data_IF_404053849699
#
_entry.id   IF_404053849699
#
_cell.length_a   1.000
_cell.length_b   1.000
_cell.length_c   1.000
_cell.angle_alpha   90.00
_cell.angle_beta   90.00
_cell.angle_gamma   90.00
#
_symmetry.space_group_name_H-M   'P 1'
#
loop_
_entity.id
_entity.type
_entity.pdbx_description
1 polymer ?
#
# COMPACT_ATOMS: atom_id res chain seq x y z
N UNK A 1 8.50 5.99 -4.18
CA UNK A 1 7.38 7.37 -4.23
C UNK A 1 6.47 6.98 -2.84
N UNK A 2 7.41 6.79 -1.96
CA UNK A 2 6.54 6.66 0.01
C UNK A 2 5.92 8.07 -0.22
N UNK A 3 4.83 8.34 -0.59
CA UNK A 3 4.41 10.27 -0.50
C UNK A 3 3.94 10.33 0.64
N UNK A 4 3.64 11.79 0.96
CA UNK A 4 3.04 12.18 2.36
C UNK A 4 1.87 11.28 2.93
N UNK A 5 1.04 10.69 2.01
CA UNK A 5 -0.15 9.79 2.53
C UNK A 5 1.07 8.51 3.67
N UNK A 6 1.98 7.94 2.93
CA UNK A 6 2.51 6.94 3.63
C UNK A 6 3.20 7.50 5.44
N UNK A 7 3.67 8.87 5.27
CA UNK A 7 3.53 9.68 6.31
C UNK A 7 3.20 9.44 7.31
N UNK A 8 1.66 10.70 6.77
CA UNK A 8 0.49 10.63 7.31
C UNK A 8 -0.11 9.15 8.14
N UNK A 9 -0.40 8.46 7.44
CA UNK A 9 -1.05 7.14 7.17
C UNK A 9 0.05 6.12 8.54
N UNK A 10 1.40 6.11 8.15
CA UNK A 10 2.18 5.37 9.88
C UNK A 10 1.99 5.89 11.05
N UNK A 11 2.04 7.75 10.92
CA UNK A 11 1.98 8.38 11.95
C UNK A 11 0.16 8.03 12.78
N UNK A 12 -0.99 8.01 11.96
CA UNK A 12 -1.96 8.15 12.58
C UNK A 12 -2.47 6.75 12.66
N UNK A 13 -2.11 5.88 12.24
CA UNK A 13 -2.13 4.61 12.40
C UNK A 13 -1.07 3.66 13.86
N UNK A 14 -0.04 4.31 13.62
CA UNK A 14 0.37 4.16 15.31
C UNK A 14 -0.14 4.61 16.37
N UNK A 15 -0.63 6.01 16.32
CA UNK A 15 -1.54 6.74 17.45
C UNK A 15 -2.71 6.27 17.35
N UNK A 16 -3.56 5.61 16.86
CA UNK A 16 -4.82 5.19 16.42
C UNK A 16 -4.89 3.84 17.22
N UNK A 17 -3.84 3.03 16.71
CA UNK A 17 -3.24 1.45 17.05
C UNK A 17 -3.03 1.10 18.28
N UNK A 18 -2.32 2.30 19.21
CA UNK A 18 -2.17 2.50 20.64
C UNK A 18 -2.90 2.68 21.61
N UNK A 19 -4.44 3.10 20.92
CA UNK A 19 -5.58 3.49 21.30
C UNK A 19 -6.49 2.54 21.91
N UNK A 20 -6.75 1.67 20.44
CA UNK A 20 -7.34 0.57 20.11
C UNK A 20 -6.72 0.22 18.78
N UNK A 21 -6.73 -1.31 18.93
CA UNK A 21 -6.05 -2.16 17.76
C UNK A 21 -7.68 -1.82 16.28
N UNK A 22 -8.03 -1.92 16.79
CA UNK A 22 -9.42 -1.28 15.50
C UNK A 22 -9.71 -0.35 15.13
N UNK A 23 -8.98 0.90 15.63
CA UNK A 23 -9.46 2.20 15.43
C UNK A 23 -8.96 2.81 13.90
N UNK A 24 -7.93 2.36 13.60
CA UNK A 24 -6.78 2.22 12.10
C UNK A 24 -7.77 1.87 11.05
N UNK A 25 -8.19 0.62 11.07
CA UNK A 25 -9.20 0.41 10.22
C UNK A 25 -10.53 0.88 10.24
N UNK A 26 -10.95 1.07 11.20
CA UNK A 26 -12.56 2.05 11.21
C UNK A 26 -12.15 3.29 10.20
N UNK A 27 -10.86 4.19 10.56
CA UNK A 27 -10.48 5.79 10.02
C UNK A 27 -9.98 5.06 8.45
N UNK A 28 -9.66 4.07 7.97
CA UNK A 28 -9.38 3.82 6.88
C UNK A 28 -10.88 3.13 6.09
N UNK A 29 -11.61 2.89 6.78
CA UNK A 29 -12.93 2.43 6.17
C UNK A 29 -13.60 3.82 5.92
N UNK A 30 -13.74 4.92 6.75
CA UNK A 30 -14.34 6.42 6.84
C UNK A 30 -13.85 6.63 5.14
N UNK A 31 -12.45 7.04 5.62
CA UNK A 31 -11.61 7.75 4.11
C UNK A 31 -11.73 6.94 3.19
N UNK A 32 -11.71 5.65 2.63
CA UNK A 32 -12.51 4.94 1.53
C UNK A 32 -13.54 5.33 1.31
N UNK A 33 -14.54 5.31 2.56
CA UNK A 33 -16.20 5.83 1.98
C UNK A 33 -16.09 6.66 1.21
N UNK A 34 -15.24 8.11 1.94
CA UNK A 34 -15.32 9.67 1.54
C UNK A 34 -14.57 9.62 -0.04
N UNK A 35 -14.00 8.60 -0.42
CA UNK A 35 -13.23 8.47 -1.42
C UNK A 35 -13.78 7.72 -2.33
N UNK A 36 -14.89 6.97 -2.53
CA UNK A 36 -15.79 6.47 -3.35
C UNK A 36 -17.01 7.46 -3.26
N UNK A 37 -17.44 8.36 -2.50
CA UNK A 37 -18.47 9.60 -2.83
C UNK A 37 -18.06 10.18 -3.12
N UNK A 38 -16.60 10.87 -3.02
CA UNK A 38 -16.27 11.99 -4.33
C UNK A 38 -15.80 11.16 -5.78
N UNK A 39 -15.71 10.07 -5.60
CA UNK A 39 -15.67 9.16 -7.40
C UNK A 39 -17.26 9.26 -7.31
N UNK A 40 -17.81 8.84 -7.24
CA UNK A 40 -18.89 9.01 -7.52
C UNK A 40 -19.47 10.39 -7.84
N UNK A 41 -19.04 11.36 -7.09
CA UNK A 41 -20.02 12.47 -7.46
C UNK A 41 -19.09 13.49 -8.51
N UNK A 42 -17.98 13.19 -8.53
CA UNK A 42 -16.81 14.25 -9.29
C UNK A 42 -16.49 13.41 -10.37
N UNK A 43 -16.34 12.35 -10.02
CA UNK A 43 -15.77 11.67 -11.57
C UNK A 43 -16.74 11.59 -12.84
N UNK A 44 -16.31 12.23 -13.85
CA UNK A 44 -17.17 11.90 -15.10
C UNK A 44 -16.78 10.61 -15.62
N UNK A 45 -17.94 10.08 -16.02
CA UNK A 45 -17.92 8.21 -17.00
C UNK A 45 -17.33 8.79 -17.57
N UNK A 46 -15.79 8.25 -17.36
CA UNK A 46 -14.62 8.05 -18.71
C UNK A 46 -14.69 7.56 -19.91
N UNK A 47 -15.57 6.14 -19.72
CA UNK A 47 -16.03 5.37 -20.53
C UNK A 47 -17.05 6.01 -21.83
N UNK A 48 -16.99 5.93 -22.73
CA UNK A 48 -18.00 6.24 -23.96
C UNK A 48 -19.01 4.75 -24.16
N UNK A 49 -20.23 5.04 -23.96
CA UNK A 49 -21.31 3.98 -23.97
C UNK A 49 -21.08 3.02 -25.07
N UNK A 50 -20.13 2.24 -24.82
CA UNK A 50 -19.86 1.15 -25.89
C UNK A 50 -20.54 -0.31 -24.90
N UNK A 51 -22.20 -0.80 -25.78
CA UNK A 51 -22.31 -2.26 -25.41
C UNK A 51 -21.64 -3.41 -25.64
N UNK A 52 -20.27 -3.12 -24.18
CA UNK A 52 -19.05 -4.88 -24.70
C UNK A 52 -19.35 -5.60 -23.50
N UNK A 53 -20.04 -6.80 -24.40
CA UNK A 53 -20.15 -8.12 -23.67
C UNK A 53 -19.13 -8.29 -22.39
N UNK A 54 -19.81 -8.46 -21.44
CA UNK A 54 -18.37 -8.30 -19.74
C UNK A 54 -17.89 -9.88 -20.31
N UNK A 55 -16.58 -9.62 -20.27
CA UNK A 55 -15.73 -11.04 -20.70
C UNK A 55 -15.56 -11.51 -19.52
N UNK A 56 -16.11 -12.13 -19.04
CA UNK A 56 -15.76 -12.98 -17.20
C UNK A 56 -14.03 -13.57 -17.55
N UNK A 57 -14.17 -13.90 -19.01
CA UNK A 57 -12.90 -14.60 -19.34
C UNK A 57 -10.96 -13.29 -19.17
N UNK A 58 -11.46 -11.89 -18.95
CA UNK A 58 -10.64 -10.73 -19.11
C UNK A 58 -10.82 -10.87 -17.45
N UNK A 59 -11.62 -10.32 -16.83
CA UNK A 59 -11.87 -10.64 -15.07
C UNK A 59 -10.59 -11.49 -14.45
N UNK A 60 -10.27 -12.11 -15.27
CA UNK A 60 -9.36 -13.67 -14.68
C UNK A 60 -7.86 -12.61 -14.52
N UNK A 61 -7.94 -12.52 -13.40
CA UNK A 61 -6.49 -11.90 -12.50
C UNK A 61 -4.80 -12.54 -13.16
N UNK A 62 -4.89 -13.90 -13.21
CA UNK A 62 -4.10 -14.98 -13.60
C UNK A 62 -3.68 -14.95 -15.58
N UNK A 63 -4.41 -14.46 -15.92
CA UNK A 63 -3.91 -14.30 -17.40
C UNK A 63 -2.85 -13.18 -17.64
N UNK A 64 -2.47 -12.43 -17.38
CA UNK A 64 -1.64 -11.24 -17.47
C UNK A 64 0.00 -12.12 -17.03
N UNK A 65 -0.58 -13.14 -15.64
CA UNK A 65 0.67 -13.24 -15.13
C UNK A 65 1.21 -14.97 -15.97
N UNK A 66 0.32 -15.60 -16.37
CA UNK A 66 0.51 -16.41 -17.61
C UNK A 66 1.65 -15.85 -18.47
N UNK A 67 1.38 -14.99 -19.03
CA UNK A 67 1.80 -14.27 -20.42
C UNK A 67 3.68 -13.64 -19.93
N UNK A 68 3.39 -13.43 -18.71
CA UNK A 68 4.48 -12.73 -17.98
C UNK A 68 5.66 -14.03 -18.07
N UNK A 69 5.41 -15.05 -17.55
CA UNK A 69 6.13 -16.80 -18.23
C UNK A 69 6.22 -17.01 -18.99
N UNK A 70 5.53 -16.27 -19.95
CA UNK A 70 6.18 -16.75 -21.61
C UNK A 70 7.05 -16.11 -22.39
N UNK A 71 7.55 -14.56 -21.32
CA UNK A 71 8.27 -13.25 -21.74
C UNK A 71 9.74 -13.89 -21.14
N UNK A 72 10.70 -14.77 -21.67
CA UNK A 72 12.11 -15.28 -21.51
C UNK A 72 12.96 -14.25 -20.73
N UNK A 73 12.56 -12.96 -21.39
CA UNK A 73 13.48 -11.90 -20.99
C UNK A 73 12.70 -10.49 -19.73
N UNK A 74 11.70 -10.59 -19.37
CA UNK A 74 11.04 -10.01 -18.66
C UNK A 74 10.94 -10.94 -17.46
N UNK A 75 10.80 -12.42 -17.48
CA UNK A 75 11.38 -12.89 -16.37
C UNK A 75 12.43 -12.50 -15.45
N UNK A 76 14.02 -12.34 -15.66
CA UNK A 76 14.87 -11.91 -14.62
C UNK A 76 14.54 -10.66 -14.09
N UNK A 77 13.91 -9.89 -14.70
CA UNK A 77 13.49 -8.21 -14.32
C UNK A 77 12.56 -8.62 -12.95
N UNK A 78 11.26 -9.20 -13.46
CA UNK A 78 10.30 -9.45 -12.52
C UNK A 78 10.70 -9.79 -11.01
N UNK A 79 11.66 -10.92 -11.57
CA UNK A 79 12.38 -11.78 -9.77
C UNK A 79 13.19 -10.89 -9.31
N UNK A 80 14.52 -9.99 -10.26
CA UNK A 80 14.81 -8.96 -9.11
C UNK A 80 13.84 -8.15 -8.77
N UNK A 81 12.85 -7.52 -9.45
CA UNK A 81 12.10 -6.29 -8.84
C UNK A 81 11.32 -7.11 -7.48
N UNK A 82 10.99 -8.60 -7.24
CA UNK A 82 10.01 -9.30 -6.41
C UNK A 82 11.00 -9.35 -5.00
N UNK A 83 11.90 -9.87 -5.28
CA UNK A 83 13.17 -10.13 -4.17
C UNK A 83 13.53 -8.29 -4.13
N UNK A 84 13.73 -7.49 -5.08
CA UNK A 84 14.62 -6.27 -4.20
C UNK A 84 13.25 -5.54 -3.75
N UNK A 85 11.78 -5.39 -4.10
CA UNK A 85 10.79 -5.43 -3.25
C UNK A 85 10.48 -6.05 -2.19
N UNK A 86 10.27 -7.04 -1.84
CA UNK A 86 10.41 -7.93 -1.24
C UNK A 86 11.17 -8.10 0.02
N UNK A 87 12.43 -7.67 -0.11
CA UNK A 87 13.86 -7.34 0.84
C UNK A 87 13.20 -5.68 1.80
N UNK A 88 12.60 -5.10 0.22
CA UNK A 88 12.30 -3.82 1.12
C UNK A 88 11.26 -3.53 2.31
N UNK A 89 9.96 -4.43 1.92
CA UNK A 89 9.18 -4.49 2.65
C UNK A 89 9.86 -5.49 4.02
N UNK A 90 10.39 -6.55 3.88
CA UNK A 90 10.72 -7.24 5.48
C UNK A 90 11.59 -6.37 6.15
N UNK A 91 12.55 -5.24 5.70
CA UNK A 91 12.52 -4.40 6.61
C UNK A 91 12.01 -3.22 7.45
N UNK A 92 10.79 -2.85 6.85
CA UNK A 92 9.59 -2.40 7.53
C UNK A 92 9.26 -3.09 8.68
N UNK A 93 8.43 -4.39 8.54
CA UNK A 93 8.01 -5.54 9.16
C UNK A 93 9.08 -5.89 10.49
N UNK A 94 10.50 -6.34 10.06
CA UNK A 94 11.33 -6.35 10.78
C UNK A 94 11.71 -5.50 11.95
N UNK A 95 11.55 -3.98 11.36
CA UNK A 95 11.92 -3.00 12.32
C UNK A 95 10.72 -2.46 13.49
N UNK A 96 9.36 -2.51 13.45
CA UNK A 96 8.46 -3.14 13.85
C UNK A 96 8.62 -3.90 14.78
N UNK A 97 9.02 -5.49 14.33
CA UNK A 97 8.80 -6.37 15.67
C UNK A 97 10.06 -6.16 16.80
N UNK A 98 11.40 -5.58 15.82
CA UNK A 98 12.89 -5.66 16.83
C UNK A 98 12.53 -4.29 17.60
N UNK A 99 11.73 -3.41 17.38
CA UNK A 99 12.01 -2.44 18.03
C UNK A 99 10.61 -2.34 19.21
N UNK A 100 9.88 -3.16 19.19
CA UNK A 100 8.97 -3.28 20.20
C UNK A 100 9.72 -4.28 21.06
N UNK A 101 10.48 -5.43 20.57
CA UNK A 101 11.13 -6.30 21.66
C UNK A 101 12.51 -5.65 22.68
N UNK A 102 12.95 -5.26 21.52
CA UNK A 102 14.34 -4.53 21.71
C UNK A 102 14.05 -3.01 23.01
N UNK A 103 13.59 -2.45 22.75
CA UNK A 103 13.32 -0.54 23.43
C UNK A 103 11.61 -1.07 24.03
N UNK A 104 10.66 -1.89 24.09
CA UNK A 104 9.47 -1.83 24.36
C UNK A 104 8.70 -0.77 23.99
N UNK A 105 8.83 -0.15 22.59
CA UNK A 105 8.49 0.38 21.59
C UNK A 105 6.44 0.22 21.54
N UNK A 106 5.75 0.86 21.68
CA UNK A 106 4.33 0.70 21.65
C UNK A 106 4.64 1.12 20.26
N UNK A 107 3.08 0.54 19.59
CA UNK A 107 2.72 1.27 18.04
C UNK A 107 2.92 2.90 17.83
N UNK A 108 3.04 3.54 18.49
CA UNK A 108 3.05 4.86 18.28
C UNK A 108 4.70 5.09 18.00
N UNK A 109 5.74 5.23 18.88
CA UNK A 109 7.03 5.33 18.88
C UNK A 109 7.29 4.84 16.88
N UNK A 110 7.27 3.22 16.88
CA UNK A 110 7.30 2.33 15.83
C UNK A 110 6.64 3.65 14.57
N UNK A 111 5.46 3.86 14.88
CA UNK A 111 4.64 4.66 13.44
C UNK A 111 5.58 6.22 13.12
N UNK A 112 5.85 6.58 14.03
CA UNK A 112 6.65 8.09 13.98
C UNK A 112 8.08 7.79 13.56
N UNK A 113 8.68 6.32 13.97
CA UNK A 113 9.78 5.96 13.54
C UNK A 113 9.90 5.99 12.16
N UNK A 114 8.85 5.02 11.93
CA UNK A 114 8.47 5.01 10.42
C UNK A 114 8.07 6.19 9.54
N UNK A 115 6.86 7.06 9.92
CA UNK A 115 7.11 8.25 8.94
C UNK A 115 7.47 9.58 9.30
N UNK A 116 9.18 9.23 9.95
CA UNK A 116 10.17 10.01 9.99
C UNK A 116 11.29 9.36 8.55
N UNK A 117 11.48 8.39 8.82
CA UNK A 117 11.70 7.29 7.94
C UNK A 117 11.19 8.02 6.33
N UNK A 118 9.95 7.94 6.36
CA UNK A 118 9.01 8.85 4.93
C UNK A 118 9.58 9.51 4.51
N UNK A 119 10.13 10.51 5.78
CA UNK A 119 9.94 11.94 5.50
C UNK A 119 10.94 12.19 4.86
N UNK A 120 12.16 11.76 5.32
CA UNK A 120 13.43 11.88 4.81
C UNK A 120 13.74 11.05 3.46
N UNK A 121 12.79 9.80 3.21
CA UNK A 121 12.90 9.58 1.77
C UNK A 121 12.22 10.81 1.16
N UNK A 122 10.96 11.21 1.05
CA UNK A 122 10.72 12.31 0.64
C UNK A 122 11.85 13.33 0.32
N UNK A 123 12.07 14.05 1.32
CA UNK A 123 13.57 14.99 0.95
C UNK A 123 14.11 14.95 0.31
N UNK A 124 14.86 13.50 0.21
CA UNK A 124 16.07 12.95 -0.72
C UNK A 124 15.41 12.64 -2.16
N UNK A 125 14.12 12.16 -2.45
CA UNK A 125 13.60 11.83 -3.45
C UNK A 125 13.56 12.84 -4.27
#
# INVERSE_FOLDING_TARGET
MFGIGFIIGTVLGGVLGDHWVRLPFIAAAVLNAANLLLAVFVLPESRAPIRRKIDLAALNPLRPLRWLFSMKGLLPIVLVYFILSGAGEAYGTCWALWGFDTFGWNGLWIGLSLGMFGLCQTLVQ
#
